data_IF_609121031514
#
_entry.id   IF_609121031514
#
_cell.length_a   1.000
_cell.length_b   1.000
_cell.length_c   1.000
_cell.angle_alpha   90.00
_cell.angle_beta   90.00
_cell.angle_gamma   90.00
#
_symmetry.space_group_name_H-M   'P 1'
#
loop_
_entity.id
_entity.type
_entity.pdbx_description
1 polymer ?
#
# COMPACT_ATOMS: atom_id res chain seq x y z
N UNK A 1 -24.44 -1.50 2.87
CA UNK A 1 -24.04 -2.28 3.73
C UNK A 1 -23.21 -1.91 4.92
N UNK A 2 -23.20 -1.39 6.26
CA UNK A 2 -21.58 -1.14 6.36
C UNK A 2 -20.94 -1.99 7.37
N UNK A 3 -20.60 -2.81 5.93
CA UNK A 3 -19.11 -3.61 6.53
C UNK A 3 -17.73 -2.83 6.50
N UNK A 4 -17.36 -3.43 7.67
CA UNK A 4 -15.69 -2.75 7.69
C UNK A 4 -15.09 -3.93 7.74
N UNK A 5 -13.90 -3.41 7.39
CA UNK A 5 -12.21 -4.84 7.43
C UNK A 5 -11.59 -4.15 8.26
N UNK A 6 -11.28 -5.28 9.15
CA UNK A 6 -10.48 -4.92 9.83
C UNK A 6 -8.90 -5.83 9.32
N UNK A 7 -7.77 -5.38 8.79
CA UNK A 7 -6.43 -6.17 8.35
C UNK A 7 -5.42 -5.69 8.95
N UNK A 8 -4.09 -6.78 9.08
CA UNK A 8 -3.13 -5.94 9.56
C UNK A 8 -2.36 -5.38 8.69
N UNK A 9 -1.36 -4.57 9.10
CA UNK A 9 -0.51 -3.21 7.95
C UNK A 9 0.65 -4.84 7.51
N UNK A 10 0.66 -4.39 6.32
CA UNK A 10 1.70 -4.52 5.00
C UNK A 10 3.09 -4.40 5.86
N UNK A 11 3.81 -5.57 6.36
CA UNK A 11 5.33 -5.19 6.71
C UNK A 11 5.18 -5.07 8.31
N UNK A 12 4.35 -4.82 9.54
CA UNK A 12 4.79 -5.37 10.27
C UNK A 12 5.03 -6.50 10.85
N UNK A 13 6.48 -6.49 11.19
CA UNK A 13 6.66 -7.97 12.14
C UNK A 13 5.64 -7.85 13.22
N UNK A 14 4.79 -8.25 13.09
CA UNK A 14 3.51 -9.15 14.65
C UNK A 14 4.06 -10.22 14.18
N UNK A 15 5.22 -10.38 15.23
CA UNK A 15 5.19 -11.93 16.12
C UNK A 15 4.02 -13.06 16.08
N UNK A 16 3.60 -13.35 13.93
CA UNK A 16 2.75 -14.43 13.82
C UNK A 16 3.39 -15.84 14.54
N UNK A 17 3.01 -16.26 15.70
CA UNK A 17 3.26 -17.73 16.20
C UNK A 17 2.77 -18.45 15.05
N UNK A 18 3.35 -19.11 14.35
CA UNK A 18 3.51 -19.32 12.77
C UNK A 18 3.97 -21.20 13.45
N UNK A 19 3.29 -22.26 13.18
CA UNK A 19 4.57 -23.57 13.21
C UNK A 19 5.61 -23.05 11.73
N UNK A 20 6.97 -23.34 12.49
CA UNK A 20 8.09 -23.38 11.47
C UNK A 20 7.89 -24.74 10.79
N UNK A 21 7.87 -23.88 9.44
CA UNK A 21 8.31 -25.36 8.67
C UNK A 21 9.76 -25.30 8.18
N UNK A 22 10.74 -26.34 8.85
CA UNK A 22 12.20 -26.22 8.83
C UNK A 22 12.00 -26.89 6.88
N UNK A 23 12.90 -26.51 6.26
CA UNK A 23 13.46 -27.22 4.99
C UNK A 23 14.94 -27.29 5.05
N UNK A 24 14.95 -28.51 5.30
CA UNK A 24 16.99 -29.19 5.02
C UNK A 24 16.90 -29.04 4.17
N UNK A 25 17.91 -28.25 3.43
CA UNK A 25 19.15 -28.43 2.48
C UNK A 25 20.58 -28.38 2.59
N UNK A 26 20.98 -30.10 2.43
CA UNK A 26 22.04 -30.21 2.36
C UNK A 26 23.02 -30.06 1.07
N UNK A 27 24.05 -29.10 1.64
CA UNK A 27 24.58 -28.45 0.47
C UNK A 27 25.35 -29.77 -0.17
N UNK A 28 25.71 -30.14 -0.99
CA UNK A 28 26.09 -31.28 -2.03
C UNK A 28 27.45 -30.90 -2.27
N UNK A 29 27.90 -30.13 -1.68
CA UNK A 29 29.78 -30.01 -1.50
C UNK A 29 30.46 -30.34 -0.48
N UNK A 30 29.87 -29.76 0.55
CA UNK A 30 30.06 -29.82 2.31
C UNK A 30 29.32 -30.64 2.95
N UNK A 31 28.18 -31.12 2.87
CA UNK A 31 27.31 -32.42 3.61
C UNK A 31 26.98 -32.19 4.67
N UNK A 32 27.32 -30.56 4.95
CA UNK A 32 26.73 -29.80 5.79
C UNK A 32 25.39 -29.45 6.28
N UNK A 33 24.49 -30.14 6.59
CA UNK A 33 23.12 -29.63 6.80
C UNK A 33 22.77 -28.02 7.04
N UNK A 34 22.18 -26.84 6.20
CA UNK A 34 22.04 -25.66 6.66
C UNK A 34 20.41 -25.80 6.62
N UNK A 35 20.07 -25.45 7.89
CA UNK A 35 18.68 -24.60 7.78
C UNK A 35 18.18 -23.53 7.16
N UNK A 36 17.93 -23.59 5.95
CA UNK A 36 17.40 -22.15 4.93
C UNK A 36 15.99 -21.87 5.74
N UNK A 37 16.35 -20.78 6.34
CA UNK A 37 14.42 -19.86 6.26
C UNK A 37 14.69 -18.83 5.22
N UNK A 38 14.37 -19.50 4.06
CA UNK A 38 13.98 -19.04 2.71
C UNK A 38 12.76 -19.37 2.38
N UNK A 39 11.66 -18.82 2.54
CA UNK A 39 10.31 -18.40 1.66
C UNK A 39 10.27 -17.22 1.62
N UNK A 40 10.07 -16.80 0.30
CA UNK A 40 9.42 -15.37 -0.10
C UNK A 40 7.87 -15.54 0.09
N UNK A 41 7.68 -15.07 0.93
CA UNK A 41 5.86 -14.78 1.03
C UNK A 41 5.59 -13.77 0.15
N UNK A 42 4.67 -14.10 -1.32
CA UNK A 42 4.17 -12.75 -1.89
C UNK A 42 3.24 -12.32 -1.17
N UNK A 43 2.49 -12.86 -0.58
CA UNK A 43 1.38 -12.94 -0.02
C UNK A 43 1.52 -12.00 1.49
N UNK A 44 0.84 -11.30 1.68
CA UNK A 44 0.86 -10.47 3.12
C UNK A 44 0.55 -11.57 4.24
N UNK A 45 0.76 -12.79 4.42
CA UNK A 45 1.06 -13.65 5.45
C UNK A 45 1.49 -14.53 5.31
N UNK A 46 1.77 -15.94 6.36
CA UNK A 46 2.07 -16.92 6.88
C UNK A 46 1.03 -17.86 6.70
N UNK A 47 0.65 -19.20 6.04
CA UNK A 47 -0.72 -19.81 6.38
C UNK A 47 -0.47 -20.20 7.56
N UNK A 48 -2.11 -20.52 7.76
CA UNK A 48 -2.17 -21.03 9.51
C UNK A 48 -2.27 -20.26 10.56
N UNK A 49 -2.38 -19.14 10.44
CA UNK A 49 -2.10 -17.94 11.40
C UNK A 49 -3.66 -17.35 11.08
N UNK A 50 -3.55 -17.28 12.84
CA UNK A 50 -5.35 -16.98 13.33
C UNK A 50 -4.76 -15.52 14.67
N UNK A 51 -5.99 -14.67 14.61
CA UNK A 51 -6.19 -14.22 15.57
C UNK A 51 -7.43 -13.73 16.12
N UNK A 52 -7.56 -13.21 17.33
CA UNK A 52 -8.58 -13.04 17.84
C UNK A 52 -9.17 -11.63 18.57
N UNK A 53 -10.00 -11.33 17.93
CA UNK A 53 -10.59 -9.70 18.95
C UNK A 53 -11.82 -10.09 19.57
N UNK A 54 -11.40 -9.20 20.96
CA UNK A 54 -12.42 -9.21 21.72
C UNK A 54 -12.32 -7.88 22.41
N UNK A 55 -13.24 -7.67 23.21
CA UNK A 55 -13.31 -6.65 24.19
C UNK A 55 -12.73 -7.01 25.41
N UNK A 56 -11.11 -6.06 25.20
CA UNK A 56 -10.14 -6.13 26.35
C UNK A 56 -10.29 -5.47 26.96
N UNK A 57 -9.74 -5.88 28.52
CA UNK A 57 -10.19 -5.49 29.48
C UNK A 57 -8.73 -4.00 29.87
N UNK A 58 -9.02 -2.87 30.39
CA UNK A 58 -8.05 -1.93 30.07
C UNK A 58 -7.51 -1.54 31.74
N UNK A 59 -6.45 -2.10 31.86
CA UNK A 59 -5.80 -1.87 33.69
C UNK A 59 -5.81 -0.88 34.13
N UNK A 60 -5.49 0.61 32.91
CA UNK A 60 -5.26 1.72 33.40
C UNK A 60 -6.40 1.95 33.70
N UNK A 61 -7.45 2.30 33.11
CA UNK A 61 -8.67 2.96 33.02
C UNK A 61 -9.52 2.62 34.10
N UNK A 62 -9.44 0.73 34.39
CA UNK A 62 -10.24 -0.25 35.21
C UNK A 62 -11.62 -0.01 34.38
N UNK A 63 -11.76 -0.38 33.29
CA UNK A 63 -12.67 -0.59 32.81
C UNK A 63 -13.11 -1.46 31.20
N UNK A 64 -13.58 -2.33 30.71
CA UNK A 64 -13.55 -2.98 29.08
C UNK A 64 -13.08 -1.73 28.22
N UNK A 65 -12.63 -1.59 27.07
CA UNK A 65 -12.37 -0.93 25.73
C UNK A 65 -13.61 -1.24 25.23
N UNK A 66 -14.57 -0.01 25.15
CA UNK A 66 -15.75 0.67 24.52
C UNK A 66 -15.59 1.88 24.48
N UNK A 67 -15.81 2.46 22.91
CA UNK A 67 -16.19 3.93 23.74
C UNK A 67 -17.02 4.20 23.07
N UNK A 68 -17.61 5.56 23.40
CA UNK A 68 -18.32 6.44 23.13
C UNK A 68 -20.20 5.50 23.45
N UNK A 69 -20.31 4.53 24.54
CA UNK A 69 -21.57 3.79 24.20
C UNK A 69 -22.16 3.76 25.76
N UNK A 70 -23.69 4.28 25.55
CA UNK A 70 -24.53 4.38 26.89
C UNK A 70 -24.55 3.14 27.91
N UNK A 71 -24.88 3.25 28.77
CA UNK A 71 -25.01 1.80 29.64
C UNK A 71 -26.58 1.25 28.88
N UNK A 72 -27.56 1.94 28.57
CA UNK A 72 -28.51 1.46 27.97
C UNK A 72 -28.51 1.09 26.85
N UNK A 73 -27.57 2.02 25.90
CA UNK A 73 -27.56 1.16 24.54
C UNK A 73 -26.73 -0.31 24.84
N UNK A 74 -25.56 -0.58 25.78
CA UNK A 74 -24.67 -1.30 25.85
C UNK A 74 -25.68 -2.79 26.06
N UNK A 75 -26.83 -2.13 27.23
CA UNK A 75 -27.88 -3.42 27.61
C UNK A 75 -28.43 -3.57 26.70
N UNK A 76 -29.17 -3.03 25.69
CA UNK A 76 -30.12 -3.41 24.87
C UNK A 76 -29.21 -4.23 23.58
N UNK A 77 -27.81 -4.32 23.60
CA UNK A 77 -26.96 -5.31 22.79
C UNK A 77 -26.48 -6.32 23.28
N UNK A 78 -26.38 -6.62 24.74
CA UNK A 78 -26.77 -7.56 25.66
C UNK A 78 -27.36 -8.28 25.58
N UNK A 79 -28.92 -7.45 25.49
CA UNK A 79 -30.59 -8.20 25.51
C UNK A 79 -30.68 -9.26 23.99
N UNK A 80 -30.10 -8.18 22.92
CA UNK A 80 -30.28 -9.09 21.66
C UNK A 80 -29.08 -10.25 21.45
N UNK A 81 -28.28 -10.36 21.83
CA UNK A 81 -27.32 -11.23 21.67
C UNK A 81 -27.49 -12.47 22.15
N UNK A 82 -28.45 -12.70 23.50
CA UNK A 82 -28.94 -13.72 24.26
C UNK A 82 -28.23 -14.30 24.78
N UNK A 83 -26.56 -13.88 25.04
CA UNK A 83 -25.77 -14.94 26.01
C UNK A 83 -26.04 -15.26 27.20
N UNK A 84 -25.93 -16.12 27.52
CA UNK A 84 -26.22 -16.97 29.02
C UNK A 84 -24.98 -17.60 29.35
N UNK A 85 -25.50 -17.49 31.34
CA UNK A 85 -24.22 -17.43 31.73
C UNK A 85 -23.30 -19.11 31.48
N UNK A 86 -22.47 -19.31 31.60
CA UNK A 86 -21.03 -19.96 31.40
C UNK A 86 -21.45 -21.18 32.61
N UNK A 87 -21.37 -20.40 33.63
CA UNK A 87 -20.76 -20.85 34.71
C UNK A 87 -21.86 -19.70 36.53
N UNK A 88 -21.81 -20.78 37.39
CA UNK A 88 -22.08 -20.15 38.21
C UNK A 88 -23.89 -20.69 39.17
N UNK A 89 -24.18 -20.12 39.85
CA UNK A 89 -25.93 -20.41 40.42
C UNK A 89 -26.76 -19.89 39.33
N UNK A 90 -26.55 -19.05 38.42
CA UNK A 90 -27.26 -18.22 37.31
C UNK A 90 -26.93 -19.20 35.63
N UNK A 91 -26.11 -20.01 36.12
CA UNK A 91 -25.77 -21.14 34.44
C UNK A 91 -26.57 -21.78 33.72
N UNK A 92 -26.96 -20.77 32.68
CA UNK A 92 -27.66 -21.25 31.56
C UNK A 92 -28.99 -20.11 31.12
N UNK A 93 -29.45 -19.56 32.30
CA UNK A 93 -29.72 -17.92 32.27
C UNK A 93 -29.43 -16.90 31.47
N UNK A 94 -30.21 -16.00 30.52
CA UNK A 94 -30.22 -15.29 29.78
C UNK A 94 -29.30 -13.71 31.10
N UNK A 95 -27.93 -13.47 29.94
CA UNK A 95 -27.54 -12.32 30.12
C UNK A 95 -28.25 -11.31 30.01
N UNK A 96 -28.83 -10.27 30.64
CA UNK A 96 -29.47 -9.34 30.29
C UNK A 96 -28.70 -7.73 30.32
N UNK A 97 -27.52 -7.18 31.30
CA UNK A 97 -27.08 -6.35 31.59
C UNK A 97 -25.83 -6.67 31.75
N UNK A 98 -24.84 -5.60 31.29
CA UNK A 98 -23.52 -5.71 31.61
C UNK A 98 -22.86 -4.12 31.58
N UNK A 99 -22.11 -4.73 32.29
CA UNK A 99 -21.03 -3.56 33.52
C UNK A 99 -19.73 -3.61 32.82
N UNK A 100 -19.71 -2.13 32.17
CA UNK A 100 -18.22 -1.87 31.74
C UNK A 100 -16.99 -1.78 33.09
N UNK A 101 -17.34 -1.22 34.32
CA UNK A 101 -16.06 -0.98 34.91
C UNK A 101 -16.00 -2.44 35.99
N UNK A 102 -16.64 -3.74 35.89
CA UNK A 102 -16.90 -5.21 36.15
C UNK A 102 -15.21 -6.14 35.64
N UNK A 103 -14.48 -5.61 36.47
CA UNK A 103 -13.29 -6.93 35.46
C UNK A 103 -13.87 -8.53 35.45
N UNK A 104 -14.35 -8.78 36.02
CA UNK A 104 -15.02 -10.19 35.99
C UNK A 104 -16.85 -10.79 35.33
N UNK A 105 -17.20 -9.45 34.96
CA UNK A 105 -18.52 -9.13 34.06
C UNK A 105 -18.68 -10.26 33.45
N UNK A 106 -19.64 -11.30 33.63
CA UNK A 106 -20.19 -12.44 32.78
C UNK A 106 -20.52 -12.48 31.34
N UNK A 107 -21.01 -11.02 31.21
CA UNK A 107 -20.89 -10.78 29.28
C UNK A 107 -19.56 -10.49 28.75
N UNK A 108 -18.84 -9.50 29.40
CA UNK A 108 -17.51 -9.57 28.74
C UNK A 108 -16.85 -10.54 28.55
N UNK A 109 -16.89 -11.30 29.36
CA UNK A 109 -15.64 -12.54 29.66
C UNK A 109 -16.13 -14.12 28.70
N UNK A 110 -17.61 -13.85 28.59
CA UNK A 110 -18.37 -14.75 27.53
C UNK A 110 -17.60 -15.65 26.39
N UNK A 111 -17.24 -16.53 26.18
CA UNK A 111 -16.51 -17.64 24.91
C UNK A 111 -16.91 -16.93 23.66
N UNK A 112 -18.56 -16.67 23.62
CA UNK A 112 -18.75 -15.96 21.98
C UNK A 112 -18.80 -14.66 21.94
N UNK A 113 -17.80 -13.75 22.83
CA UNK A 113 -17.75 -11.94 22.58
C UNK A 113 -16.74 -12.17 22.08
N UNK A 114 -15.83 -13.41 20.81
CA UNK A 114 -14.79 -12.83 20.50
C UNK A 114 -15.08 -13.74 19.18
N UNK A 115 -14.39 -13.14 18.11
CA UNK A 115 -14.38 -13.27 16.69
C UNK A 115 -12.90 -13.49 16.49
N UNK A 116 -12.42 -15.25 15.67
CA UNK A 116 -11.60 -15.74 15.74
C UNK A 116 -11.29 -15.06 13.55
N UNK A 117 -9.96 -14.69 13.39
CA UNK A 117 -10.14 -14.91 11.90
C UNK A 117 -8.95 -15.94 11.39
N UNK A 118 -9.55 -16.59 10.54
CA UNK A 118 -8.61 -17.64 10.06
C UNK A 118 -7.84 -16.50 8.60
N UNK A 119 -6.91 -16.43 8.61
CA UNK A 119 -6.19 -15.68 7.23
C UNK A 119 -6.05 -14.56 7.79
N UNK A 120 -6.36 -13.49 8.87
CA UNK A 120 -6.29 -12.43 9.23
C UNK A 120 -6.73 -11.35 8.93
N UNK A 121 -8.05 -11.73 8.00
CA UNK A 121 -9.35 -10.56 7.83
C UNK A 121 -9.81 -10.67 8.56
N UNK A 122 -10.60 -10.06 9.58
CA UNK A 122 -12.53 -9.93 9.85
C UNK A 122 -13.04 -9.15 8.91
N UNK A 123 -13.86 -9.16 8.46
CA UNK A 123 -15.71 -8.28 8.12
C UNK A 123 -16.31 -8.76 9.30
N UNK A 124 -16.57 -7.04 10.01
CA UNK A 124 -17.49 -6.62 10.83
C UNK A 124 -18.35 -5.60 10.25
N UNK A 125 -19.95 -6.44 10.28
CA UNK A 125 -21.25 -6.07 9.81
C UNK A 125 -21.72 -5.13 10.88
N UNK A 126 -21.90 -3.93 10.62
CA UNK A 126 -22.37 -2.66 12.14
C UNK A 126 -23.56 -3.19 12.10
N UNK A 127 -24.57 -3.58 11.27
CA UNK A 127 -25.56 -4.06 11.63
C UNK A 127 -25.83 -4.97 12.56
N UNK A 128 -25.09 -6.45 12.86
CA UNK A 128 -24.77 -6.87 13.89
C UNK A 128 -24.84 -6.63 15.00
N UNK A 129 -25.29 -6.78 16.74
CA UNK A 129 -24.88 -6.22 17.52
C UNK A 129 -23.69 -6.72 17.92
N UNK A 130 -23.02 -8.27 17.91
CA UNK A 130 -21.94 -8.18 18.51
C UNK A 130 -20.42 -7.90 17.46
N UNK A 131 -20.73 -7.96 16.03
CA UNK A 131 -19.82 -7.27 15.36
C UNK A 131 -19.44 -5.34 15.38
N UNK A 132 -20.66 -5.05 16.03
CA UNK A 132 -20.78 -3.53 16.38
C UNK A 132 -20.04 -3.41 17.40
N UNK A 133 -20.35 -4.17 18.50
CA UNK A 133 -19.45 -4.02 20.17
C UNK A 133 -18.26 -4.47 19.71
N UNK A 134 -17.53 -5.17 18.85
CA UNK A 134 -16.52 -5.37 18.75
C UNK A 134 -15.47 -4.55 18.00
N UNK A 135 -16.39 -3.64 17.08
CA UNK A 135 -15.77 -2.44 15.75
C UNK A 135 -15.55 -1.17 17.21
N UNK A 136 -16.60 -1.12 17.78
CA UNK A 136 -16.35 -0.01 19.13
C UNK A 136 -15.19 -0.34 19.78
N UNK A 137 -14.81 -1.60 20.48
CA UNK A 137 -13.43 -2.54 21.11
C UNK A 137 -12.65 -1.80 19.91
N UNK A 138 -12.85 -1.99 18.69
CA UNK A 138 -11.18 -1.63 18.19
C UNK A 138 -10.75 0.12 17.93
N UNK A 139 -11.87 0.30 17.89
CA UNK A 139 -11.66 1.81 17.95
C UNK A 139 -11.11 2.77 18.97
N UNK A 140 -11.48 1.53 20.18
CA UNK A 140 -10.55 2.27 21.61
C UNK A 140 -9.04 1.59 21.44
N UNK A 141 -8.71 0.46 20.80
CA UNK A 141 -7.90 -0.51 21.07
C UNK A 141 -6.62 0.72 20.32
N UNK A 142 -5.35 0.74 21.21
CA UNK A 142 -4.09 1.45 20.19
C UNK A 142 -3.54 0.44 19.06
N UNK A 143 -3.52 -0.43 19.24
CA UNK A 143 -3.47 -1.93 18.08
C UNK A 143 -4.18 -1.37 16.92
N UNK A 144 -5.02 -0.90 16.42
CA UNK A 144 -6.06 -0.87 15.34
C UNK A 144 -5.96 0.95 15.46
N UNK A 145 -6.50 0.99 14.10
CA UNK A 145 -6.36 2.46 13.24
C UNK A 145 -7.69 2.47 12.31
N UNK A 146 -8.54 3.34 12.20
CA UNK A 146 -9.49 3.40 11.29
C UNK A 146 -8.70 4.22 9.95
N UNK A 147 -8.82 3.94 8.51
CA UNK A 147 -8.31 4.67 7.44
C UNK A 147 -9.28 5.70 7.73
N UNK A 148 -8.42 7.13 7.50
CA UNK A 148 -8.70 8.36 7.14
C UNK A 148 -9.00 9.18 8.92
N UNK A 149 -8.88 8.67 9.42
CA UNK A 149 -8.97 9.25 10.77
C UNK A 149 -7.59 10.35 11.06
N UNK A 150 -6.83 10.30 10.49
CA UNK A 150 -5.99 10.97 10.60
C UNK A 150 -4.17 10.86 10.42
N UNK A 151 -3.46 11.09 10.82
CA UNK A 151 -2.02 10.30 10.76
C UNK A 151 -1.93 9.15 11.23
N UNK A 152 -1.37 7.76 10.51
CA UNK A 152 -1.22 6.63 11.21
C UNK A 152 -0.73 6.44 12.34
N UNK A 153 -0.45 6.26 13.28
CA UNK A 153 0.50 5.77 14.95
C UNK A 153 1.40 4.58 14.23
N UNK A 154 2.80 5.19 14.75
CA UNK A 154 3.83 3.96 14.42
C UNK A 154 3.36 2.72 15.42
N UNK A 155 2.36 2.42 16.25
CA UNK A 155 2.23 1.02 16.80
C UNK A 155 1.14 0.53 16.22
N UNK A 156 0.55 0.89 15.63
CA UNK A 156 -0.86 0.25 15.15
C UNK A 156 -0.17 -0.79 13.74
N UNK A 157 -1.28 -1.81 14.49
CA UNK A 157 -1.10 -3.65 14.00
C UNK A 157 -2.23 -3.37 12.85
N UNK A 158 -3.13 -3.13 12.96
CA UNK A 158 -4.23 -3.42 12.40
C UNK A 158 -4.55 -2.11 12.01
N UNK A 159 -5.65 -2.02 10.35
CA UNK A 159 -6.39 -1.08 10.22
C UNK A 159 -7.39 -1.50 9.41
N UNK A 160 -8.71 -0.41 9.94
CA UNK A 160 -9.81 -0.63 9.81
C UNK A 160 -10.10 0.32 8.75
N UNK A 161 -11.01 -0.58 7.77
CA UNK A 161 -11.32 0.30 6.39
C UNK A 161 -12.66 -0.24 6.16
N UNK A 162 -13.24 1.02 5.30
CA UNK A 162 -14.64 0.15 5.18
C UNK A 162 -14.42 -0.93 3.88
N UNK A 163 -15.92 -1.74 3.79
CA UNK A 163 -15.32 -2.92 2.62
C UNK A 163 -15.35 -1.97 1.07
N UNK A 164 -16.29 -1.78 1.30
CA UNK A 164 -16.53 -1.04 0.00
C UNK A 164 -15.68 0.09 -0.84
N UNK A 165 -15.30 0.92 0.41
CA UNK A 165 -13.94 1.89 -0.33
C UNK A 165 -12.85 0.72 -0.56
N UNK A 166 -12.39 -0.03 0.34
CA UNK A 166 -11.32 -0.84 -0.23
C UNK A 166 -11.30 -1.40 -1.06
N UNK A 167 -12.49 -2.51 -1.64
CA UNK A 167 -12.81 -2.81 -2.79
C UNK A 167 -12.66 -1.76 -4.20
N UNK A 168 -13.37 -1.03 -3.65
CA UNK A 168 -13.11 0.43 -4.69
C UNK A 168 -11.55 0.43 -5.31
N UNK A 169 -10.47 0.85 -4.25
CA UNK A 169 -9.31 1.39 -4.36
C UNK A 169 -8.59 0.29 -4.89
N UNK A 170 -8.81 -0.94 -4.37
CA UNK A 170 -8.30 -2.34 -5.16
C UNK A 170 -8.21 -2.61 -6.61
N UNK A 171 -10.13 -1.90 -6.78
CA UNK A 171 -10.43 -2.28 -8.25
C UNK A 171 -9.96 -1.40 -9.34
N UNK A 172 -10.16 0.06 -8.47
CA UNK A 172 -8.97 0.81 -8.94
C UNK A 172 -7.81 0.91 -9.58
N UNK A 173 -6.98 0.34 -8.48
CA UNK A 173 -5.34 -0.08 -8.69
C UNK A 173 -5.60 -1.32 -9.93
N UNK A 174 -6.44 -2.11 -10.01
CA UNK A 174 -6.32 -2.74 -10.71
C UNK A 174 -6.20 -2.50 -12.61
N UNK A 175 -7.36 -1.94 -12.61
CA UNK A 175 -7.85 -1.16 -13.79
C UNK A 175 -6.70 -0.25 -14.12
N UNK A 176 -6.74 0.52 -13.24
CA UNK A 176 -5.43 1.34 -13.93
C UNK A 176 -3.80 0.44 -14.39
N UNK A 177 -3.76 -0.61 -13.92
CA UNK A 177 -2.90 -1.50 -14.10
C UNK A 177 -3.26 -2.26 -15.43
N UNK A 178 -4.48 -2.34 -15.73
CA UNK A 178 -4.89 -2.77 -17.09
C UNK A 178 -4.67 -2.18 -17.92
N UNK A 179 -4.97 -0.39 -18.06
CA UNK A 179 -4.96 0.38 -18.99
C UNK A 179 -3.47 0.45 -19.53
N UNK A 180 -2.85 0.66 -18.23
CA UNK A 180 -1.72 0.80 -18.45
C UNK A 180 -0.90 -0.28 -19.32
N UNK A 181 -1.03 -1.80 -19.44
CA UNK A 181 -0.83 -2.72 -20.07
C UNK A 181 -1.00 -2.46 -21.24
N UNK A 182 -2.71 -2.02 -21.26
CA UNK A 182 -3.46 -1.59 -23.21
C UNK A 182 -2.61 -1.07 -23.67
N UNK A 183 -2.32 -0.10 -22.76
CA UNK A 183 -1.60 0.91 -23.53
C UNK A 183 -0.26 0.79 -24.27
N UNK A 184 0.84 -0.08 -23.56
CA UNK A 184 1.64 -0.38 -23.75
C UNK A 184 1.47 -1.16 -25.64
N UNK A 185 0.26 -2.05 -25.68
CA UNK A 185 0.26 -2.82 -26.69
C UNK A 185 -0.27 -2.25 -27.93
N UNK A 186 -0.90 -0.55 -27.51
CA UNK A 186 -1.53 0.03 -28.76
C UNK A 186 -0.54 1.33 -29.43
N UNK A 187 0.53 1.15 -28.38
CA UNK A 187 1.80 2.26 -28.76
C UNK A 187 2.41 1.75 -30.47
N UNK A 188 2.84 2.06 -30.81
CA UNK A 188 4.31 1.89 -31.80
C UNK A 188 5.23 1.86 -31.35
N UNK A 189 6.42 0.81 -31.57
CA UNK A 189 7.49 0.52 -31.01
C UNK A 189 8.42 2.27 -31.16
N UNK A 190 8.43 2.82 -31.60
CA UNK A 190 9.13 4.14 -31.84
C UNK A 190 8.52 5.09 -30.85
N UNK A 191 7.14 5.15 -30.46
CA UNK A 191 6.62 5.70 -29.39
C UNK A 191 7.09 5.33 -27.96
N UNK A 192 6.87 3.63 -27.84
CA UNK A 192 7.88 2.51 -26.87
C UNK A 192 8.90 3.35 -26.16
N UNK A 193 9.97 3.50 -27.45
CA UNK A 193 10.99 4.08 -27.25
C UNK A 193 10.98 5.64 -26.74
N UNK A 194 10.45 6.28 -27.42
CA UNK A 194 10.43 7.85 -26.34
C UNK A 194 10.18 7.68 -25.30
N UNK A 195 8.97 7.31 -25.23
CA UNK A 195 8.40 7.15 -23.53
C UNK A 195 9.54 6.33 -22.72
N UNK A 196 9.94 5.54 -22.92
CA UNK A 196 11.20 4.75 -22.09
C UNK A 196 12.01 5.46 -22.01
N UNK A 197 12.47 6.30 -22.76
CA UNK A 197 13.43 7.32 -22.53
C UNK A 197 13.27 8.24 -21.58
N UNK A 198 11.88 8.99 -21.73
CA UNK A 198 11.73 10.12 -20.90
C UNK A 198 11.28 9.86 -19.47
N UNK A 199 11.48 8.44 -19.19
CA UNK A 199 10.71 7.98 -18.33
C UNK A 199 12.08 7.67 -17.43
N UNK A 200 13.17 7.99 -17.99
CA UNK A 200 14.98 7.65 -17.73
C UNK A 200 15.14 6.03 -17.89
N UNK A 201 14.58 5.59 -18.28
CA UNK A 201 14.72 3.76 -18.79
C UNK A 201 16.31 4.04 -19.38
N UNK A 202 16.87 2.72 -19.48
CA UNK A 202 18.21 2.44 -20.21
C UNK A 202 17.79 1.70 -21.70
N UNK A 203 16.72 2.58 -21.90
CA UNK A 203 16.44 2.13 -23.54
C UNK A 203 17.29 3.20 -24.61
N UNK A 204 17.64 2.55 -25.90
CA UNK A 204 18.34 3.43 -26.77
C UNK A 204 17.48 2.99 -28.21
N UNK A 205 17.47 3.93 -29.44
CA UNK A 205 17.00 3.92 -30.53
C UNK A 205 17.35 1.91 -31.25
N UNK A 206 18.28 1.44 -30.65
CA UNK A 206 18.64 -0.09 -31.14
C UNK A 206 18.20 -0.78 -30.46
N UNK A 207 17.14 -0.78 -29.02
CA UNK A 207 17.04 -1.77 -27.95
C UNK A 207 15.92 -2.69 -29.19
N UNK A 208 16.55 -3.85 -28.97
CA UNK A 208 15.39 -4.82 -29.57
C UNK A 208 13.76 -4.28 -28.62
N UNK A 209 12.53 -4.69 -29.12
CA UNK A 209 11.01 -4.18 -29.48
C UNK A 209 11.27 -5.49 -28.02
N UNK A 210 11.09 -6.60 -27.68
CA UNK A 210 10.76 -7.24 -27.04
C UNK A 210 11.43 -7.08 -25.48
N UNK A 211 12.89 -6.45 -25.95
CA UNK A 211 13.65 -5.89 -24.26
C UNK A 211 12.93 -4.15 -24.40
N UNK A 212 12.46 -3.81 -24.85
CA UNK A 212 11.75 -2.35 -24.38
C UNK A 212 10.15 -2.67 -23.78
N UNK A 213 9.64 -3.70 -24.53
CA UNK A 213 8.47 -3.69 -23.80
C UNK A 213 8.61 -4.47 -22.52
N UNK A 214 9.41 -5.39 -22.24
CA UNK A 214 9.92 -6.01 -20.89
C UNK A 214 10.26 -4.55 -19.94
N UNK A 215 10.80 -3.77 -19.90
CA UNK A 215 11.69 -2.72 -19.36
C UNK A 215 9.98 -1.73 -18.76
N UNK A 216 9.22 -1.72 -19.66
CA UNK A 216 8.26 -0.94 -19.52
C UNK A 216 7.46 -1.42 -18.95
N UNK A 217 7.17 -2.79 -18.41
CA UNK A 217 6.03 -3.65 -17.55
C UNK A 217 6.75 -3.55 -16.06
N UNK A 218 7.94 -4.26 -16.24
CA UNK A 218 8.94 -3.72 -15.04
C UNK A 218 8.62 -2.59 -14.52
N UNK A 219 8.55 -1.32 -14.60
CA UNK A 219 8.38 -0.02 -14.63
C UNK A 219 7.08 0.18 -14.18
N UNK A 220 6.01 -0.52 -14.62
CA UNK A 220 4.98 -0.78 -14.29
C UNK A 220 4.39 -1.36 -13.21
N UNK A 221 4.92 -2.52 -13.13
CA UNK A 221 4.63 -3.45 -11.99
C UNK A 221 5.54 -3.23 -10.86
N UNK A 222 6.46 -1.81 -10.54
CA UNK A 222 7.29 -1.61 -9.47
C UNK A 222 6.48 -0.96 -8.56
N UNK A 223 5.50 -1.53 -7.73
CA UNK A 223 5.02 -0.70 -6.31
C UNK A 223 5.62 0.09 -5.81
N UNK A 224 6.92 0.68 -5.98
CA UNK A 224 7.49 1.59 -5.52
C UNK A 224 6.94 3.28 -6.11
N UNK A 225 7.00 4.23 -4.88
CA UNK A 225 6.16 5.35 -5.52
C UNK A 225 7.52 5.90 -5.62
N UNK A 226 7.14 7.20 -6.64
CA UNK A 226 8.52 8.37 -6.74
C UNK A 226 8.61 8.68 -5.50
N UNK A 227 9.79 9.87 -5.94
CA UNK A 227 9.53 10.58 -4.76
C UNK A 227 8.41 11.69 -4.94
N UNK A 228 7.83 12.03 -5.77
CA UNK A 228 6.79 12.69 -5.88
C UNK A 228 5.15 12.20 -5.28
N UNK A 229 5.47 10.97 -4.61
CA UNK A 229 4.42 10.17 -4.55
C UNK A 229 3.20 9.36 -5.22
N UNK A 230 3.95 9.55 -6.37
CA UNK A 230 2.85 8.88 -7.54
C UNK A 230 3.11 7.24 -7.68
N UNK A 231 2.26 6.51 -7.91
CA UNK A 231 3.00 5.36 -8.18
C UNK A 231 3.30 5.79 -9.98
N UNK A 232 4.51 4.02 -9.94
CA UNK A 232 4.80 4.32 -11.82
C UNK A 232 3.96 3.98 -12.72
N UNK A 233 3.10 3.12 -12.54
CA UNK A 233 1.72 2.84 -13.40
C UNK A 233 1.16 4.42 -13.46
N UNK A 234 1.16 5.65 -12.92
CA UNK A 234 0.59 6.88 -13.06
C UNK A 234 1.16 7.72 -13.63
N UNK A 235 2.72 7.71 -13.34
CA UNK A 235 3.61 8.39 -14.08
C UNK A 235 3.57 7.67 -15.70
N UNK A 236 3.81 6.25 -15.79
CA UNK A 236 3.30 5.86 -17.41
C UNK A 236 2.60 6.49 -17.95
N UNK A 237 1.31 6.60 -17.42
CA UNK A 237 -0.04 6.48 -18.25
C UNK A 237 -0.13 8.37 -18.15
N UNK A 238 0.46 9.09 -17.58
CA UNK A 238 0.81 10.08 -17.90
C UNK A 238 1.72 11.05 -19.33
N UNK A 239 3.07 9.61 -19.20
CA UNK A 239 3.57 10.37 -20.19
C UNK A 239 3.10 9.80 -21.56
N UNK A 240 2.28 8.49 -21.44
CA UNK A 240 1.64 7.95 -22.80
C UNK A 240 0.87 8.83 -23.46
N UNK A 241 -0.13 9.65 -22.52
CA UNK A 241 -1.32 10.36 -22.85
C UNK A 241 -0.71 11.82 -23.07
N UNK A 242 0.47 12.33 -22.93
CA UNK A 242 0.98 13.42 -23.40
C UNK A 242 1.35 13.58 -24.81
N UNK A 243 1.15 15.10 -25.45
CA UNK A 243 1.84 15.53 -26.50
C UNK A 243 3.23 14.83 -27.22
N UNK A 244 3.32 14.49 -28.44
CA UNK A 244 4.18 13.62 -29.01
C UNK A 244 5.52 14.73 -28.36
N UNK A 245 5.20 16.12 -28.89
CA UNK A 245 5.91 17.23 -28.79
C UNK A 245 7.13 17.16 -27.59
N UNK A 246 5.81 16.79 -26.72
CA UNK A 246 6.05 17.33 -24.78
C UNK A 246 7.32 15.95 -24.69
N UNK A 247 6.71 14.97 -25.26
CA UNK A 247 7.44 13.53 -24.92
C UNK A 247 8.69 13.16 -25.28
N UNK A 248 8.88 13.60 -26.76
CA UNK A 248 10.20 13.89 -27.46
C UNK A 248 10.99 14.82 -26.83
N UNK A 249 10.84 16.31 -26.00
CA UNK A 249 11.56 16.78 -25.10
C UNK A 249 11.91 16.34 -24.04
N UNK A 250 10.91 15.56 -23.42
CA UNK A 250 11.66 14.76 -22.30
C UNK A 250 12.72 14.00 -22.33
N UNK A 251 12.39 12.96 -23.43
CA UNK A 251 12.99 11.84 -23.91
C UNK A 251 14.85 13.01 -23.86
N UNK A 252 14.57 14.12 -24.76
CA UNK A 252 15.85 14.84 -25.17
C UNK A 252 16.41 15.23 -23.96
N UNK A 253 15.75 15.47 -22.93
CA UNK A 253 16.28 16.04 -21.77
C UNK A 253 17.19 15.03 -21.01
N UNK A 254 16.71 13.76 -20.90
CA UNK A 254 16.95 12.40 -20.96
C UNK A 254 18.50 12.11 -21.27
N UNK A 255 18.27 11.80 -22.33
CA UNK A 255 19.56 11.64 -23.32
C UNK A 255 20.60 12.53 -23.27
N UNK A 256 20.08 13.98 -22.85
CA UNK A 256 21.45 14.79 -22.25
C UNK A 256 22.03 15.09 -21.51
N UNK A 257 21.15 14.90 -20.09
CA UNK A 257 21.56 14.38 -19.10
C UNK A 257 22.35 13.23 -19.13
N UNK A 258 22.19 11.67 -19.58
CA UNK A 258 22.82 10.81 -19.89
C UNK A 258 24.30 11.07 -20.47
N UNK A 259 24.32 11.96 -21.57
CA UNK A 259 25.73 12.35 -22.75
C UNK A 259 26.15 12.96 -21.40
N UNK A 260 25.90 13.73 -19.71
CA UNK A 260 26.34 15.03 -19.14
C UNK A 260 26.79 16.23 -19.95
N UNK A 261 25.71 16.42 -20.58
CA UNK A 261 25.60 17.77 -21.46
C UNK A 261 24.89 18.58 -20.48
N UNK A 262 23.63 18.22 -19.77
CA UNK A 262 22.77 19.12 -19.24
C UNK A 262 23.15 17.79 -17.49
N UNK A 263 23.43 18.89 -16.44
CA UNK A 263 23.44 18.84 -14.96
C UNK A 263 22.38 18.69 -14.42
N UNK A 264 21.71 17.58 -13.35
CA UNK A 264 20.83 18.07 -12.60
C UNK A 264 21.13 18.33 -10.86
N UNK A 265 21.17 19.18 -10.71
CA UNK A 265 21.57 19.36 -9.24
C UNK A 265 20.19 19.30 -8.15
N UNK A 266 19.99 19.17 -6.81
CA UNK A 266 18.70 18.72 -6.27
C UNK A 266 18.57 20.07 -5.83
N UNK A 267 19.15 20.98 -5.52
CA UNK A 267 18.70 21.73 -5.07
C UNK A 267 18.87 23.22 -5.90
N UNK A 268 19.70 22.94 -7.13
CA UNK A 268 19.80 24.56 -7.63
C UNK A 268 18.90 24.30 -9.16
N UNK A 269 18.65 22.56 -9.68
CA UNK A 269 17.52 22.34 -10.99
C UNK A 269 18.66 22.18 -11.57
N UNK A 270 18.39 22.16 -13.08
CA UNK A 270 18.98 21.87 -14.14
C UNK A 270 19.97 22.80 -14.63
N UNK A 271 21.36 22.34 -14.69
CA UNK A 271 22.21 23.49 -15.44
C UNK A 271 22.67 22.87 -16.84
N UNK A 272 23.27 23.75 -17.60
CA UNK A 272 23.80 23.84 -19.04
C UNK A 272 25.17 24.79 -19.28
N UNK A 273 25.94 24.50 -19.25
CA UNK A 273 27.51 25.23 -19.00
C UNK A 273 27.55 25.96 -17.99
N UNK A 274 26.93 25.81 -16.63
CA UNK A 274 27.38 26.10 -15.47
C UNK A 274 26.13 27.09 -15.11
N UNK A 275 25.44 27.17 -16.00
CA UNK A 275 24.19 28.47 -16.11
C UNK A 275 22.98 27.07 -15.68
N UNK A 276 22.22 28.05 -14.69
CA UNK A 276 20.97 26.95 -14.35
C UNK A 276 19.95 27.66 -15.34
N UNK A 277 19.14 26.67 -15.77
CA UNK A 277 18.42 27.39 -16.90
C UNK A 277 17.28 26.52 -16.62
N UNK A 278 16.75 25.80 -15.81
CA UNK A 278 15.21 25.21 -15.44
C UNK A 278 15.30 24.39 -13.57
N UNK A 279 14.37 24.62 -13.12
CA UNK A 279 14.62 24.36 -11.51
C UNK A 279 13.45 22.90 -11.52
N UNK A 280 12.83 22.73 -12.52
CA UNK A 280 12.25 21.52 -12.52
C UNK A 280 11.96 21.14 -14.35
N UNK A 281 11.53 19.81 -14.17
CA UNK A 281 11.66 19.15 -15.53
C UNK A 281 10.70 19.99 -16.33
N UNK A 282 9.62 20.27 -15.75
CA UNK A 282 8.32 21.10 -16.61
C UNK A 282 8.55 22.19 -17.07
N UNK A 283 9.60 23.12 -16.00
CA UNK A 283 10.37 24.28 -16.66
C UNK A 283 11.64 24.48 -17.29
N UNK A 284 12.23 22.90 -17.59
CA UNK A 284 13.02 22.79 -18.43
C UNK A 284 12.07 22.80 -19.73
N UNK A 285 11.24 21.97 -20.25
CA UNK A 285 10.18 21.51 -21.27
C UNK A 285 10.20 22.86 -21.85
N UNK A 286 9.47 23.94 -20.90
CA UNK A 286 9.06 24.94 -21.43
C UNK A 286 9.80 25.75 -21.82
N UNK A 287 11.24 26.02 -21.26
CA UNK A 287 12.58 26.98 -21.41
C UNK A 287 12.79 26.41 -23.24
N UNK A 288 13.17 25.01 -23.39
CA UNK A 288 13.01 24.57 -25.13
C UNK A 288 11.94 24.78 -25.74
N UNK A 289 10.69 25.17 -25.42
CA UNK A 289 9.83 25.24 -26.81
C UNK A 289 9.83 26.66 -26.95
N UNK A 290 10.29 27.69 -26.16
CA UNK A 290 10.63 29.31 -25.81
C UNK A 290 11.71 29.30 -27.35
N UNK A 291 11.03 29.83 -28.47
CA UNK A 291 11.46 30.48 -29.77
C UNK A 291 12.66 31.11 -29.65
N UNK A 292 12.60 31.83 -28.58
CA UNK A 292 14.18 32.96 -27.95
C UNK A 292 15.38 31.94 -27.67
N UNK A 293 14.60 30.32 -26.97
CA UNK A 293 15.89 29.87 -26.42
C UNK A 293 16.18 28.80 -27.24
N UNK A 294 16.07 28.96 -28.98
CA UNK A 294 16.13 27.99 -30.11
C UNK A 294 17.82 27.52 -29.93
N UNK A 295 18.37 28.58 -29.86
CA UNK A 295 20.32 28.04 -29.86
C UNK A 295 20.70 27.58 -29.31
N UNK A 296 19.94 27.67 -27.93
CA UNK A 296 20.42 26.40 -26.77
C UNK A 296 19.83 25.19 -27.07
N UNK A 297 18.65 25.10 -27.33
CA UNK A 297 18.38 23.69 -28.02
C UNK A 297 18.80 23.45 -29.22
N UNK A 298 19.10 24.05 -29.89
CA UNK A 298 20.05 23.38 -31.28
C UNK A 298 21.61 22.81 -30.44
N UNK A 299 22.35 23.67 -29.66
CA UNK A 299 23.48 23.49 -29.25
C UNK A 299 23.60 22.14 -28.42
N UNK A 300 22.21 21.71 -27.83
CA UNK A 300 22.37 20.87 -26.70
C UNK A 300 21.70 19.91 -27.70
N UNK A 301 21.31 19.82 -28.73
CA UNK A 301 20.90 18.87 -30.06
C UNK A 301 22.63 18.15 -30.62
N UNK A 302 23.18 19.02 -30.83
CA UNK A 302 24.74 18.87 -31.17
C UNK A 302 25.49 17.89 -31.12
N UNK A 303 25.56 18.30 -29.05
CA UNK A 303 26.54 18.31 -28.03
C UNK A 303 26.03 16.89 -27.73
N UNK A 304 24.55 16.13 -28.13
CA UNK A 304 24.43 15.24 -27.74
C UNK A 304 25.00 14.02 -29.12
N UNK A 305 24.72 14.29 -30.60
CA UNK A 305 25.42 13.65 -31.39
C UNK A 305 26.60 13.13 -31.36
N UNK A 306 27.59 14.60 -31.29
CA UNK A 306 28.93 14.78 -31.04
C UNK A 306 29.24 13.60 -30.03
N UNK A 307 28.47 13.01 -29.07
CA UNK A 307 28.79 12.18 -28.22
C UNK A 307 28.59 11.15 -27.72
N UNK A 308 27.06 10.17 -28.97
CA UNK A 308 27.04 8.99 -29.86
C UNK A 308 28.26 8.20 -29.99
#
# INVERSE_FOLDING_TARGET
MSIVLVKPIKNNKAHFVGAKQTVEEIDPVSGVKRELFKQKFEENRFPGTSFTIGVPWDLNKGRFKLTGMSKDELNSYVKDLKFSYEDGPRKGTLIKEADIYDQLDPFFNHRRLKMKSNGGVIALDKEKPLHYLLYKSCLEHPDFWEKGSGAMPGNVKFVITDAEKDTALETEAVVTRLEALAKITQMTHAKKVTVGIALGLPINDKTDPDTVVKLLVNFIENPNRQQNGKFNKDIFLAAANEKAEDVELKALIEKAKKASVIREQKNKGYLYNGNVIAKSQEEMVEFLKNLNNKDVFDRIVEAIEEKK
#
